data_IF_123233139084
#
_entry.id   IF_123233139084
#
_cell.length_a   1.000
_cell.length_b   1.000
_cell.length_c   1.000
_cell.angle_alpha   90.00
_cell.angle_beta   90.00
_cell.angle_gamma   90.00
#
_symmetry.space_group_name_H-M   'P 1'
#
loop_
_entity.id
_entity.type
_entity.pdbx_description
1 polymer ?
#
# COMPACT_ATOMS: atom_id res chain seq x y z
N UNK A 1 15.31 -17.38 -17.96
CA UNK A 1 14.65 -17.54 -17.43
C UNK A 1 13.87 -15.96 -17.71
N UNK A 2 13.30 -16.12 -18.32
CA UNK A 2 12.67 -15.21 -18.86
C UNK A 2 11.69 -14.24 -17.41
N UNK A 3 11.78 -12.64 -17.31
CA UNK A 3 10.96 -12.26 -16.40
C UNK A 3 9.88 -11.44 -17.32
N UNK A 4 8.48 -12.15 -16.76
CA UNK A 4 7.18 -11.87 -18.04
C UNK A 4 6.62 -10.72 -17.07
N UNK A 5 7.19 -9.19 -16.76
CA UNK A 5 6.39 -8.54 -16.01
C UNK A 5 5.21 -7.72 -16.70
N UNK A 6 3.99 -8.29 -16.04
CA UNK A 6 2.40 -7.26 -16.57
C UNK A 6 2.47 -6.16 -15.54
N UNK A 7 2.59 -5.17 -16.55
CA UNK A 7 2.02 -3.85 -16.27
C UNK A 7 0.56 -3.50 -15.37
N UNK A 8 -0.51 -3.76 -16.05
CA UNK A 8 -1.73 -4.24 -15.46
C UNK A 8 -1.52 -4.42 -14.15
N UNK A 9 -1.04 -5.87 -14.09
CA UNK A 9 -0.84 -6.35 -13.01
C UNK A 9 -0.10 -5.74 -11.84
N UNK A 10 0.98 -5.13 -12.25
CA UNK A 10 1.24 -4.25 -10.96
C UNK A 10 0.45 -3.12 -10.74
N UNK A 11 -0.51 -2.18 -11.64
CA UNK A 11 -0.95 -1.14 -11.47
C UNK A 11 -2.31 -1.85 -10.29
N UNK A 12 -2.76 -2.99 -10.98
CA UNK A 12 -4.16 -3.62 -9.79
C UNK A 12 -2.97 -4.00 -8.82
N UNK A 13 -1.96 -4.72 -8.07
CA UNK A 13 -1.46 -4.50 -6.92
C UNK A 13 -1.04 -3.74 -6.36
N UNK A 14 -0.85 -2.24 -6.83
CA UNK A 14 -0.96 -0.88 -6.31
C UNK A 14 -2.04 -0.05 -6.08
N UNK A 15 -3.45 -0.40 -6.53
CA UNK A 15 -4.51 -0.05 -5.93
C UNK A 15 -5.26 -1.24 -5.14
N UNK A 16 -4.62 -2.03 -4.82
CA UNK A 16 -4.88 -3.06 -3.74
C UNK A 16 -4.39 -2.92 -2.33
N UNK A 17 -3.04 -1.89 -2.90
CA UNK A 17 -2.44 -1.74 -1.45
C UNK A 17 -2.51 -0.41 -0.83
N UNK A 18 -3.52 0.54 -2.25
CA UNK A 18 -3.82 1.46 -1.52
C UNK A 18 -5.26 1.45 -0.69
N UNK A 19 -5.85 0.50 -1.24
CA UNK A 19 -7.73 0.07 -0.65
C UNK A 19 -7.11 -0.34 0.61
N UNK A 20 -6.08 -1.06 1.00
CA UNK A 20 -5.77 -1.85 2.46
C UNK A 20 -4.97 -0.91 3.66
N UNK A 21 -4.37 -0.02 2.52
CA UNK A 21 -3.94 1.24 3.71
C UNK A 21 -4.95 1.94 3.95
N UNK A 22 -5.77 2.44 3.38
CA UNK A 22 -6.96 3.25 3.95
C UNK A 22 -8.22 2.13 4.73
N UNK A 23 -7.79 1.07 4.78
CA UNK A 23 -8.94 0.24 5.49
C UNK A 23 -8.09 -0.21 6.54
N UNK A 24 -6.94 -0.12 6.82
CA UNK A 24 -6.06 0.27 8.31
C UNK A 24 -6.26 1.67 8.92
N UNK A 25 -6.03 2.68 8.22
CA UNK A 25 -6.31 3.84 8.57
C UNK A 25 -7.87 4.21 9.11
N UNK A 26 -9.31 3.69 8.10
CA UNK A 26 -10.64 3.48 8.80
C UNK A 26 -10.95 2.59 10.10
N UNK A 27 -10.02 1.93 10.15
CA UNK A 27 -10.61 1.12 11.38
C UNK A 27 -9.97 1.55 13.12
N UNK A 28 -10.34 2.58 13.52
CA UNK A 28 -10.25 3.18 14.47
C UNK A 28 -11.45 3.44 15.46
N UNK A 29 -11.75 2.20 16.14
CA UNK A 29 -12.58 2.18 17.17
C UNK A 29 -12.10 1.39 18.91
N UNK A 30 -11.74 2.07 19.48
CA UNK A 30 -11.42 1.93 20.48
C UNK A 30 -12.58 2.52 21.30
N UNK A 31 -13.62 1.91 22.00
CA UNK A 31 -15.05 2.02 22.66
C UNK A 31 -14.43 3.05 23.95
N UNK A 32 -15.03 3.79 24.70
CA UNK A 32 -14.50 4.59 25.95
C UNK A 32 -14.53 3.88 26.95
N UNK A 33 -13.49 3.22 27.53
CA UNK A 33 -13.55 2.50 28.58
C UNK A 33 -13.78 3.74 29.86
N UNK A 34 -14.69 4.15 30.43
CA UNK A 34 -14.96 4.73 31.77
C UNK A 34 -14.63 3.77 32.79
N UNK A 35 -13.31 4.27 33.98
CA UNK A 35 -12.97 4.38 35.05
C UNK A 35 -11.87 4.40 35.41
N UNK A 36 -11.08 4.91 36.47
CA UNK A 36 -9.87 5.33 36.86
C UNK A 36 -8.70 3.62 37.35
N UNK A 37 -9.54 3.20 36.82
CA UNK A 37 -9.14 1.48 37.18
C UNK A 37 -7.74 0.91 36.67
N UNK A 38 -6.55 0.22 37.00
CA UNK A 38 -5.81 0.16 36.77
C UNK A 38 -5.34 -0.81 35.14
N UNK A 39 -6.21 -1.47 35.36
CA UNK A 39 -7.17 -2.37 34.00
C UNK A 39 -7.62 -1.60 32.79
N UNK A 40 -8.24 -0.60 33.15
CA UNK A 40 -8.46 0.47 32.01
C UNK A 40 -7.54 1.40 30.96
N UNK A 41 -6.52 1.73 32.02
CA UNK A 41 -5.39 2.28 31.22
C UNK A 41 -4.19 1.49 30.70
N UNK A 42 -4.42 0.22 31.17
CA UNK A 42 -3.90 -1.43 30.08
C UNK A 42 -4.21 -1.51 29.29
N UNK A 43 -5.74 -1.52 29.32
CA UNK A 43 -6.45 -1.88 27.73
C UNK A 43 -6.09 -0.77 27.18
N UNK A 44 -6.40 0.53 27.22
CA UNK A 44 -6.01 1.93 26.43
C UNK A 44 -4.80 2.05 25.77
N UNK A 45 -3.78 1.63 26.56
CA UNK A 45 -2.11 1.53 26.54
C UNK A 45 -2.43 0.30 25.43
N UNK A 46 -2.62 -0.53 25.39
CA UNK A 46 -2.81 -1.75 24.25
C UNK A 46 -3.74 -1.02 22.70
N UNK A 47 -4.03 -0.80 23.26
CA UNK A 47 -5.12 -0.22 21.87
C UNK A 47 -4.47 1.45 21.40
N UNK A 48 -3.94 2.02 21.95
CA UNK A 48 -3.06 3.07 21.16
C UNK A 48 -1.69 2.34 20.36
N UNK A 49 -1.19 1.20 21.01
CA UNK A 49 -0.42 0.10 20.31
C UNK A 49 -0.92 0.09 18.88
N UNK A 50 -1.96 -0.73 19.23
CA UNK A 50 -2.90 -1.12 18.36
C UNK A 50 -2.77 -0.31 16.82
N UNK A 51 -3.28 1.06 17.36
CA UNK A 51 -3.18 2.03 16.35
C UNK A 51 -2.30 2.19 15.74
N UNK A 52 -0.98 2.25 16.58
CA UNK A 52 0.31 2.71 16.02
C UNK A 52 0.49 1.88 14.89
N UNK A 53 0.40 0.71 15.25
CA UNK A 53 0.77 -0.70 14.01
C UNK A 53 -0.01 -0.65 12.94
N UNK A 54 -1.09 -0.29 13.25
CA UNK A 54 -1.71 -0.30 12.02
C UNK A 54 -1.52 0.99 10.75
N UNK A 55 -1.09 2.19 11.25
CA UNK A 55 -0.63 3.22 11.01
C UNK A 55 0.74 3.23 10.49
N UNK A 56 1.41 2.25 10.70
CA UNK A 56 2.92 1.96 10.39
C UNK A 56 2.70 0.92 8.94
N UNK A 57 1.86 0.03 9.32
CA UNK A 57 1.57 -1.05 8.16
C UNK A 57 1.08 -0.05 6.95
N UNK A 58 -0.12 0.90 7.26
CA UNK A 58 -1.05 1.77 6.40
C UNK A 58 0.56 2.42 5.26
N UNK A 59 1.10 3.18 6.03
CA UNK A 59 2.04 3.94 5.49
C UNK A 59 3.27 3.05 4.91
N UNK A 60 3.50 1.59 5.31
CA UNK A 60 4.35 1.07 4.24
C UNK A 60 3.44 0.37 2.84
N UNK A 61 1.80 -0.03 3.23
CA UNK A 61 1.74 -0.45 1.82
C UNK A 61 1.37 0.80 0.74
N UNK A 62 1.12 2.00 1.53
CA UNK A 62 1.18 3.33 0.13
C UNK A 62 2.45 3.75 -0.26
N UNK A 63 3.74 3.76 0.47
CA UNK A 63 4.56 3.33 -0.41
C UNK A 63 5.03 2.24 -1.42
N UNK A 64 4.61 1.56 -1.18
CA UNK A 64 4.73 -0.02 -1.28
C UNK A 64 3.32 -0.11 -3.01
N UNK A 65 2.60 0.68 -2.42
CA UNK A 65 1.64 0.89 -3.83
C UNK A 65 2.29 1.91 -4.75
N UNK A 66 3.34 3.23 -4.17
CA UNK A 66 3.98 3.74 -4.96
C UNK A 66 5.16 2.94 -5.88
N UNK A 67 5.76 2.13 -5.41
CA UNK A 67 6.93 1.75 -5.84
C UNK A 67 6.01 0.72 -7.11
N UNK A 68 5.28 -0.23 -6.76
CA UNK A 68 4.51 -1.15 -7.55
C UNK A 68 3.95 -0.15 -8.99
N UNK A 69 3.58 1.42 -8.77
CA UNK A 69 2.88 2.06 -9.82
C UNK A 69 3.97 2.78 -10.83
N UNK A 70 4.77 2.60 -10.24
CA UNK A 70 6.52 3.66 -10.69
C UNK A 70 6.99 2.46 -11.34
N UNK A 71 7.24 0.98 -11.10
CA UNK A 71 7.77 -0.06 -11.59
C UNK A 71 6.74 0.00 -12.98
N UNK A 72 5.50 -0.14 -13.08
CA UNK A 72 4.42 -0.29 -14.07
C UNK A 72 4.22 0.88 -14.87
N UNK A 73 4.51 1.95 -14.86
CA UNK A 73 5.51 3.41 -15.86
C UNK A 73 6.22 2.91 -16.42
N UNK A 74 7.60 2.33 -15.55
CA UNK A 74 8.49 2.12 -16.53
C UNK A 74 8.76 1.05 -17.66
N UNK A 75 7.67 -0.17 -17.10
CA UNK A 75 7.86 -0.95 -18.18
C UNK A 75 7.29 -0.52 -19.13
N UNK A 76 5.88 -0.33 -19.34
CA UNK A 76 5.40 0.59 -20.34
C UNK A 76 5.83 1.68 -21.06
N UNK A 77 6.47 2.37 -20.52
CA UNK A 77 7.36 3.38 -21.49
C UNK A 77 8.63 2.57 -21.97
N UNK A 78 9.07 1.62 -21.42
CA UNK A 78 9.78 1.00 -22.30
C UNK A 78 9.44 -0.01 -23.41
N UNK A 79 8.45 -0.24 -23.46
CA UNK A 79 7.50 -0.93 -24.37
C UNK A 79 7.29 -0.39 -25.20
N UNK A 80 6.49 1.16 -25.29
CA UNK A 80 5.77 2.09 -26.11
C UNK A 80 7.64 2.87 -26.90
N UNK A 81 8.60 3.07 -26.06
CA UNK A 81 9.71 3.13 -26.44
C UNK A 81 10.27 2.35 -27.84
N UNK A 82 10.62 1.00 -27.80
CA UNK A 82 10.71 0.14 -27.89
C UNK A 82 9.65 -0.38 -29.13
N UNK A 83 8.64 -0.03 -29.36
CA UNK A 83 7.84 -0.21 -30.75
C UNK A 83 7.96 0.99 -31.51
N UNK A 84 7.96 2.60 -30.46
CA UNK A 84 7.98 3.98 -31.43
C UNK A 84 9.73 3.19 -32.75
N UNK A 85 10.93 2.72 -31.87
CA UNK A 85 12.06 2.69 -32.57
C UNK A 85 11.59 1.60 -33.53
N UNK A 86 10.95 0.74 -33.58
CA UNK A 86 10.82 -0.84 -34.60
C UNK A 86 9.85 -0.05 -35.70
N UNK A 87 9.07 1.01 -35.15
CA UNK A 87 8.24 1.51 -36.27
C UNK A 87 8.86 2.52 -37.27
N UNK A 88 9.54 3.17 -36.44
CA UNK A 88 11.07 4.24 -37.52
C UNK A 88 12.04 3.59 -38.17
N UNK A 89 12.35 2.54 -38.37
CA UNK A 89 13.23 1.52 -38.77
C UNK A 89 12.66 1.09 -39.68
N UNK A 90 11.43 0.78 -40.44
CA UNK A 90 10.69 0.12 -41.73
C UNK A 90 10.28 1.12 -42.33
#
# INVERSE_FOLDING_TARGET
MSLNVDADGLRRASARSDDLASELNGSNGAGSVGGSQPTASAVQAVHALISGVRADHAAYLSGRSETLRAGANGYQNTDDGSAQKFKGTM
#
